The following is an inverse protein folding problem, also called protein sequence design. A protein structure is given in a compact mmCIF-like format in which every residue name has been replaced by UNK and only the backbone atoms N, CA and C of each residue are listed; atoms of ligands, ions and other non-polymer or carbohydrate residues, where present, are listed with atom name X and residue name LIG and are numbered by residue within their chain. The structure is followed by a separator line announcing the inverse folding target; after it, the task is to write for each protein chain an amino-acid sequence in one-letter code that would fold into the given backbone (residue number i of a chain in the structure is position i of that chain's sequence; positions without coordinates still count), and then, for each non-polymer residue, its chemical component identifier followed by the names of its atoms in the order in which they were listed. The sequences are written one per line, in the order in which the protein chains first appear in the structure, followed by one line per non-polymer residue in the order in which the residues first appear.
data_IF_112550012196
#
_entry.id   IF_112550012196
#
_cell.length_a   1.000
_cell.length_b   1.000
_cell.length_c   1.000
_cell.angle_alpha   90.00
_cell.angle_beta   90.00
_cell.angle_gamma   90.00
#
_symmetry.space_group_name_H-M   'P 1'
#
loop_
_entity.id
_entity.type
_entity.pdbx_description
1 polymer ?
#
# COMPACT_ATOMS: atom_id res chain seq x y z
N UNK A 1 -13.02 6.17 8.34
CA UNK A 1 -12.76 6.60 7.30
C UNK A 1 -13.42 8.19 7.07
N UNK A 2 -14.54 8.48 7.11
CA UNK A 2 -15.26 9.94 6.33
C UNK A 2 -14.64 10.72 6.87
N UNK A 3 -14.15 10.60 8.27
CA UNK A 3 -13.63 12.46 8.95
C UNK A 3 -11.91 12.14 8.49
N UNK A 4 -11.38 10.40 7.92
CA UNK A 4 -9.98 11.11 7.35
C UNK A 4 -9.90 11.76 5.92
N UNK A 5 -11.15 11.44 5.20
CA UNK A 5 -11.12 12.05 3.56
C UNK A 5 -11.42 13.21 3.83
N UNK A 6 -12.19 13.98 5.15
CA UNK A 6 -12.25 15.16 5.04
C UNK A 6 -10.62 15.97 5.41
N UNK A 7 -10.49 15.22 6.62
CA UNK A 7 -8.98 15.88 7.32
C UNK A 7 -8.23 15.90 6.43
N UNK A 8 -7.56 14.74 5.69
CA UNK A 8 -6.08 14.08 5.20
C UNK A 8 -6.28 14.07 4.04
N UNK A 9 -7.66 13.67 3.32
CA UNK A 9 -7.57 13.20 1.51
C UNK A 9 -7.58 14.69 1.15
N UNK A 10 -8.41 15.50 1.54
CA UNK A 10 -8.61 16.95 0.53
C UNK A 10 -7.28 17.53 1.20
N UNK A 11 -6.68 17.57 1.93
CA UNK A 11 -5.11 18.15 2.10
C UNK A 11 -4.36 17.40 1.13
N UNK A 12 -4.88 16.63 0.99
CA UNK A 12 -3.17 15.39 0.16
C UNK A 12 -3.89 15.84 -1.34
N UNK A 13 -4.94 16.05 -2.07
CA UNK A 13 -5.61 16.23 -3.23
C UNK A 13 -4.95 17.70 -3.47
N UNK A 14 -5.04 18.73 -2.38
CA UNK A 14 -4.61 19.96 -2.54
C UNK A 14 -3.02 19.95 -2.99
N UNK A 15 -2.38 19.68 -1.85
CA UNK A 15 -1.06 19.52 -2.04
C UNK A 15 -0.50 19.01 -3.74
N UNK A 16 -1.18 17.80 -3.70
CA UNK A 16 -0.78 17.23 -5.55
C UNK A 16 -1.14 18.20 -6.36
N UNK A 17 -2.41 18.82 -6.40
CA UNK A 17 -2.38 19.61 -7.50
C UNK A 17 -1.21 20.78 -7.21
N UNK A 18 -0.86 21.32 -6.41
CA UNK A 18 0.45 22.14 -6.34
C UNK A 18 1.50 21.17 -6.45
N UNK A 19 1.97 19.75 -6.31
CA UNK A 19 3.19 19.40 -6.31
C UNK A 19 3.11 18.51 -7.84
N UNK A 20 2.24 18.07 -8.36
CA UNK A 20 2.28 17.79 -9.84
C UNK A 20 3.11 18.72 -10.85
N UNK A 21 2.55 19.84 -10.99
CA UNK A 21 3.43 20.80 -12.18
C UNK A 21 4.49 20.88 -12.13
N UNK A 22 5.34 20.66 -10.74
CA UNK A 22 7.03 20.35 -10.93
C UNK A 22 7.13 18.81 -11.20
N UNK A 23 6.31 17.99 -11.41
CA UNK A 23 6.60 16.52 -11.61
C UNK A 23 6.60 16.64 -13.46
N UNK A 24 5.30 17.52 -13.73
CA UNK A 24 5.41 17.57 -15.24
C UNK A 24 6.43 18.25 -15.70
N UNK A 25 6.72 19.35 -15.09
CA UNK A 25 8.41 20.23 -15.48
C UNK A 25 9.04 18.90 -15.48
N UNK A 26 9.56 18.23 -15.17
CA UNK A 26 10.93 17.52 -14.73
C UNK A 26 11.01 16.61 -16.01
N UNK A 27 9.24 15.82 -16.00
CA UNK A 27 9.38 14.96 -17.35
C UNK A 27 9.72 15.45 -18.27
N UNK A 28 9.28 16.54 -18.97
CA UNK A 28 8.99 17.81 -20.18
C UNK A 28 10.85 18.04 -20.11
N UNK A 29 11.45 18.82 -19.49
CA UNK A 29 13.15 18.14 -19.11
C UNK A 29 13.68 16.94 -19.58
N UNK A 30 13.66 15.96 -18.82
CA UNK A 30 13.98 14.55 -18.46
C UNK A 30 13.70 14.17 -20.89
N UNK A 31 12.26 14.34 -21.22
CA UNK A 31 11.51 14.72 -22.19
C UNK A 31 12.59 14.72 -23.36
N UNK A 32 12.90 16.15 -22.82
CA UNK A 32 13.69 16.82 -24.12
C UNK A 32 14.96 16.39 -24.06
N UNK A 33 15.70 16.28 -22.90
CA UNK A 33 17.27 14.99 -23.18
C UNK A 33 17.28 13.47 -23.36
N UNK A 34 15.88 13.14 -23.50
CA UNK A 34 16.04 11.69 -23.81
C UNK A 34 16.58 10.85 -25.07
N UNK A 35 17.88 10.41 -24.26
CA UNK A 35 18.83 9.90 -25.49
C UNK A 35 18.33 8.63 -26.66
N UNK A 36 17.41 7.96 -26.59
CA UNK A 36 16.41 7.27 -27.34
C UNK A 36 15.33 6.90 -27.67
N UNK A 37 14.49 6.42 -28.83
CA UNK A 37 13.67 6.50 -29.02
C UNK A 37 12.59 5.94 -27.54
N UNK A 38 12.54 5.08 -27.58
CA UNK A 38 12.06 4.11 -26.43
C UNK A 38 12.40 4.89 -25.00
N UNK A 39 13.26 5.48 -24.86
CA UNK A 39 13.12 6.15 -23.57
C UNK A 39 12.22 7.18 -23.75
N UNK A 40 12.45 8.23 -25.35
CA UNK A 40 11.04 9.28 -25.47
C UNK A 40 9.83 9.03 -25.45
N UNK A 41 9.40 7.65 -25.87
CA UNK A 41 7.84 6.89 -25.73
C UNK A 41 7.67 7.10 -24.37
N UNK A 42 8.74 6.39 -23.44
CA UNK A 42 8.23 6.22 -22.19
C UNK A 42 7.59 7.67 -21.10
N UNK A 43 8.63 8.44 -21.76
CA UNK A 43 8.42 9.49 -21.12
C UNK A 43 7.51 10.19 -21.44
N UNK A 44 7.02 10.43 -22.71
CA UNK A 44 5.96 10.71 -23.50
C UNK A 44 4.81 10.28 -23.01
N UNK A 45 4.58 8.68 -22.33
CA UNK A 45 3.78 8.36 -22.07
C UNK A 45 3.39 8.99 -20.29
N UNK A 46 4.86 8.54 -20.10
CA UNK A 46 4.50 9.43 -18.21
C UNK A 46 3.97 10.72 -18.36
N UNK A 47 4.42 11.48 -19.23
CA UNK A 47 3.62 12.88 -19.49
C UNK A 47 2.58 12.88 -19.41
N UNK A 48 1.78 12.57 -20.61
CA UNK A 48 0.10 12.44 -20.75
C UNK A 48 -0.24 11.83 -19.25
N UNK A 49 -0.02 10.87 -18.75
CA UNK A 49 -0.79 10.04 -17.55
C UNK A 49 -0.53 11.43 -16.41
N UNK A 50 0.46 12.05 -15.93
CA UNK A 50 1.10 12.84 -15.54
C UNK A 50 0.10 14.71 -15.55
N UNK A 51 -0.06 14.91 -16.50
CA UNK A 51 -1.43 15.91 -17.26
C UNK A 51 -2.53 15.53 -17.02
N UNK A 52 -2.93 14.15 -17.51
CA UNK A 52 -3.99 14.09 -17.01
C UNK A 52 -4.85 13.43 -15.71
N UNK A 53 -3.99 13.12 -15.00
CA UNK A 53 -3.90 13.03 -13.52
C UNK A 53 -3.92 14.40 -13.11
N UNK A 54 -3.69 15.03 -13.04
CA UNK A 54 -3.80 16.84 -12.98
C UNK A 54 -4.94 17.54 -12.89
N UNK A 55 -5.30 17.35 -14.45
CA UNK A 55 -6.84 17.95 -15.06
C UNK A 55 -7.97 16.71 -14.15
N UNK A 56 -7.93 16.06 -13.90
CA UNK A 56 -8.70 14.78 -13.00
C UNK A 56 -8.83 15.26 -11.55
N UNK A 57 -7.60 15.39 -11.09
CA UNK A 57 -7.00 16.34 -9.57
C UNK A 57 -8.30 17.52 -9.37
N UNK A 58 -8.25 18.52 -10.59
CA UNK A 58 -8.50 19.66 -10.49
C UNK A 58 -10.14 19.66 -10.20
N UNK A 59 -10.76 18.88 -10.78
CA UNK A 59 -12.50 18.73 -11.01
C UNK A 59 -12.73 17.81 -9.91
N UNK A 60 -11.89 16.70 -9.12
CA UNK A 60 -11.98 15.78 -7.84
C UNK A 60 -12.61 16.56 -7.12
N UNK A 61 -14.06 16.09 -6.57
CA UNK A 61 -15.11 16.02 -5.45
C UNK A 61 -14.78 14.59 -4.80
N UNK A 62 -14.51 14.93 -3.36
CA UNK A 62 -14.35 12.96 -3.00
C UNK A 62 -15.86 12.81 -2.47
N UNK A 63 -16.28 11.93 -3.10
CA UNK A 63 -17.41 11.21 -3.21
C UNK A 63 -17.55 10.42 -1.26
N UNK A 64 -18.11 11.36 -0.63
CA UNK A 64 -17.63 10.63 1.21
C UNK A 64 -18.66 9.73 1.74
N UNK A 65 -18.40 8.83 2.37
CA UNK A 65 -19.10 7.68 3.03
C UNK A 65 -20.25 8.42 3.55
N UNK A 66 -21.78 6.93 2.79
CA UNK A 66 -22.78 7.69 3.77
C UNK A 66 -23.39 6.88 4.68
N UNK A 67 -22.80 5.71 5.03
CA UNK A 67 -23.15 4.49 5.80
C UNK A 67 -21.62 4.39 6.49
N UNK A 68 -21.77 3.97 7.85
CA UNK A 68 -20.46 3.53 8.69
C UNK A 68 -21.19 2.32 9.53
N UNK A 69 -20.07 1.39 9.81
CA UNK A 69 -20.31 0.35 10.45
C UNK A 69 -18.98 0.15 11.41
N UNK A 70 -19.24 -0.75 12.95
CA UNK A 70 -18.30 -0.30 14.09
C UNK A 70 -17.23 -1.88 13.95
N UNK A 71 -17.83 -2.67 13.38
CA UNK A 71 -17.47 -4.46 13.27
C UNK A 71 -17.31 -5.13 11.97
N UNK A 72 -18.71 -5.17 11.62
CA UNK A 72 -19.35 -5.90 10.32
C UNK A 72 -20.81 -5.03 10.14
N UNK A 73 -21.12 -5.45 8.62
CA UNK A 73 -22.36 -5.18 7.83
C UNK A 73 -22.25 -6.40 7.13
N UNK A 74 -23.78 -6.97 7.25
CA UNK A 74 -23.86 -7.93 6.05
C UNK A 74 -24.80 -7.36 5.58
N UNK A 75 -24.74 -7.50 3.47
CA UNK A 75 -25.21 -6.76 2.52
C UNK A 75 -26.03 -8.15 1.94
N UNK A 76 -27.23 -8.32 1.88
CA UNK A 76 -28.20 -9.54 0.90
C UNK A 76 -28.46 -8.67 -0.23
N UNK A 77 -27.79 -9.55 -1.56
CA UNK A 77 -28.34 -8.80 -3.04
C UNK A 77 -28.89 -10.37 -3.55
N UNK A 78 -30.04 -10.30 -3.72
CA UNK A 78 -30.52 -11.67 -3.90
C UNK A 78 -30.35 -12.96 -3.23
N UNK A 79 -29.68 -13.19 -3.90
CA UNK A 79 -28.95 -14.88 -3.17
C UNK A 79 -28.04 -14.68 -2.38
N UNK A 80 -27.05 -13.61 -2.81
CA UNK A 80 -25.70 -13.39 -2.31
C UNK A 80 -25.66 -12.69 -1.05
N UNK A 81 -24.98 -12.99 -0.15
CA UNK A 81 -23.93 -12.58 1.09
C UNK A 81 -22.71 -11.74 0.62
N UNK A 82 -22.69 -10.78 1.03
CA UNK A 82 -21.52 -9.79 1.39
C UNK A 82 -21.47 -9.34 2.59
N UNK A 83 -20.15 -9.78 2.79
CA UNK A 83 -19.89 -9.10 4.52
C UNK A 83 -19.31 -8.10 4.28
N UNK A 84 -18.90 -6.55 4.88
CA UNK A 84 -17.87 -6.09 4.80
C UNK A 84 -17.87 -6.01 6.64
N UNK A 85 -16.41 -6.09 6.54
CA UNK A 85 -15.73 -6.69 8.07
C UNK A 85 -14.61 -5.40 8.51
N UNK A 86 -14.34 -4.92 9.35
CA UNK A 86 -13.53 -4.37 10.21
C UNK A 86 -12.80 -5.12 10.94
N UNK A 87 -11.43 -5.45 10.47
CA UNK A 87 -10.70 -6.62 11.02
C UNK A 87 -9.71 -6.31 11.81
N UNK A 88 -9.83 -4.54 11.86
CA UNK A 88 -8.73 -3.97 12.50
C UNK A 88 -7.97 -3.02 11.61
N UNK A 89 -7.24 -1.95 12.38
CA UNK A 89 -6.14 -1.14 11.29
C UNK A 89 -5.16 -2.08 10.30
N UNK A 90 -4.27 -1.82 9.21
CA UNK A 90 -3.70 -1.94 8.63
C UNK A 90 -3.06 -0.86 7.89
N UNK A 91 -3.24 -0.76 6.49
CA UNK A 91 -2.70 0.03 5.26
C UNK A 91 -2.95 0.99 5.76
N UNK A 92 -4.53 1.68 6.55
CA UNK A 92 -4.91 2.85 7.02
C UNK A 92 -5.51 2.41 8.22
N UNK A 93 -6.33 3.70 9.19
CA UNK A 93 -6.88 3.53 10.51
C UNK A 93 -8.31 2.81 10.03
N UNK A 94 -8.79 2.92 8.90
CA UNK A 94 -10.17 2.46 8.43
C UNK A 94 -9.93 1.22 6.79
N UNK A 95 -9.12 0.67 6.89
CA UNK A 95 -9.08 -1.04 6.06
C UNK A 95 -10.55 -1.52 6.18
N UNK A 96 -11.15 -1.89 5.10
CA UNK A 96 -12.37 -2.24 4.79
C UNK A 96 -12.27 -3.74 4.17
N UNK A 97 -12.64 -4.69 4.51
CA UNK A 97 -12.50 -5.68 4.38
C UNK A 97 -13.81 -6.42 3.27
N UNK A 98 -13.72 -6.53 2.14
CA UNK A 98 -15.26 -7.27 1.94
C UNK A 98 -15.18 -9.00 1.16
N UNK A 99 -16.12 -10.16 2.21
CA UNK A 99 -16.10 -10.90 1.96
C UNK A 99 -17.50 -11.89 1.48
N UNK A 100 -17.07 -12.60 0.42
CA UNK A 100 -18.05 -13.36 0.03
C UNK A 100 -17.88 -14.74 0.30
N UNK A 101 -18.90 -15.28 1.07
CA UNK A 101 -18.86 -16.46 1.80
C UNK A 101 -18.86 -17.73 0.63
N UNK A 102 -20.25 -17.55 0.18
CA UNK A 102 -20.10 -18.46 -0.91
C UNK A 102 -19.16 -18.70 -2.08
N UNK A 103 -18.63 -17.69 -2.27
CA UNK A 103 -17.59 -17.84 -3.65
C UNK A 103 -16.58 -18.21 -2.94
N UNK A 104 -16.09 -17.86 -1.83
CA UNK A 104 -14.77 -17.95 -1.07
C UNK A 104 -14.04 -16.82 -1.31
N UNK A 105 -14.52 -15.87 -1.58
CA UNK A 105 -13.48 -14.50 -1.68
C UNK A 105 -13.73 -13.47 -1.11
N UNK A 106 -12.35 -13.00 -1.16
CA UNK A 106 -12.10 -12.06 0.15
C UNK A 106 -11.64 -10.67 -0.81
N UNK A 107 -11.88 -9.14 -0.90
CA UNK A 107 -11.38 -8.04 -1.09
C UNK A 107 -10.48 -7.53 0.08
N UNK A 108 -9.78 -7.00 0.10
CA UNK A 108 -8.86 -6.78 0.71
C UNK A 108 -8.35 -4.65 0.62
N UNK A 109 -8.31 -4.62 -0.49
CA UNK A 109 -8.05 -3.32 -0.97
C UNK A 109 -6.36 -2.82 -0.30
N UNK A 110 -5.72 -1.89 -0.53
CA UNK A 110 -4.58 -2.22 0.12
C UNK A 110 -3.66 -2.13 1.17
N UNK A 111 -4.33 -3.40 1.95
CA UNK A 111 -4.10 -3.95 3.45
C UNK A 111 -3.55 -5.14 3.05
N UNK A 112 -3.57 -5.85 1.46
CA UNK A 112 -2.30 -6.66 0.94
C UNK A 112 -2.34 -6.20 -0.78
N UNK A 113 -1.34 -6.00 -1.32
CA UNK A 113 -0.96 -6.10 -2.11
C UNK A 113 0.35 -7.09 -3.03
N UNK A 114 0.64 -6.80 -3.74
CA UNK A 114 1.28 -7.12 -4.81
C UNK A 114 2.88 -7.14 -4.95
N UNK A 115 3.40 -5.89 -3.85
CA UNK A 115 4.81 -5.81 -3.68
C UNK A 115 4.80 -4.91 -2.81
N UNK A 116 6.04 -4.28 -1.93
CA UNK A 116 6.67 -3.92 -1.70
C UNK A 116 5.74 -2.76 -1.27
N UNK A 117 4.62 -2.91 0.70
CA UNK A 117 3.85 -2.34 0.78
C UNK A 117 4.09 -0.63 1.36
N UNK A 118 3.37 0.13 0.87
CA UNK A 118 3.74 1.69 1.93
C UNK A 118 2.97 1.57 3.06
N UNK A 119 3.66 2.22 3.89
CA UNK A 119 3.49 2.01 5.63
C UNK A 119 3.20 3.57 6.05
N UNK A 120 3.54 4.70 5.15
CA UNK A 120 3.23 5.85 5.22
C UNK A 120 1.96 6.52 6.53
N UNK A 121 1.10 5.76 5.86
CA UNK A 121 -0.68 6.17 6.75
C UNK A 121 -0.81 4.84 7.35
N UNK A 122 0.05 3.45 7.61
CA UNK A 122 -0.27 2.22 8.12
C UNK A 122 0.09 2.41 9.60
N UNK A 123 -0.56 1.03 9.55
CA UNK A 123 0.01 0.80 11.45
C UNK A 123 0.40 -0.49 11.74
N UNK A 124 2.05 -0.83 11.56
CA UNK A 124 2.63 -1.94 11.50
C UNK A 124 2.34 -2.97 12.24
N UNK A 125 2.10 -2.63 13.11
CA UNK A 125 2.04 -3.86 14.79
C UNK A 125 0.74 -4.66 14.55
N UNK A 126 -0.40 -3.40 14.21
CA UNK A 126 -1.86 -3.48 14.00
C UNK A 126 -2.39 -4.58 12.53
N UNK A 127 -1.73 -4.47 12.10
CA UNK A 127 -1.56 -4.69 10.54
C UNK A 127 -0.99 -6.07 10.53
N UNK A 128 -0.14 -6.65 11.21
CA UNK A 128 0.26 -8.19 11.48
C UNK A 128 -1.49 -8.83 11.94
N UNK A 129 -1.88 -8.39 13.15
CA UNK A 129 -2.88 -8.73 13.50
C UNK A 129 -4.26 -8.80 12.87
N UNK A 130 -4.34 -8.10 12.23
CA UNK A 130 -6.00 -7.72 11.24
C UNK A 130 -5.56 -8.78 9.91
N UNK A 131 -4.36 -9.02 9.77
CA UNK A 131 -3.77 -10.02 8.28
C UNK A 131 -3.62 -11.32 9.50
N UNK A 132 -3.49 -11.57 10.70
CA UNK A 132 -3.94 -13.10 11.19
C UNK A 132 -5.41 -13.09 11.07
N UNK A 133 -6.05 -12.30 11.58
CA UNK A 133 -7.69 -12.15 11.72
C UNK A 133 -7.84 -12.25 10.47
N UNK A 134 -7.96 -11.98 9.28
CA UNK A 134 -8.47 -12.27 7.80
C UNK A 134 -7.88 -13.52 7.35
N UNK A 135 -6.51 -14.24 7.66
CA UNK A 135 -6.33 -15.96 7.55
C UNK A 135 -7.46 -16.31 8.19
N UNK A 136 -8.02 -16.25 8.94
CA UNK A 136 -9.13 -17.43 9.94
C UNK A 136 -10.62 -17.13 9.10
N UNK A 137 -10.87 -16.25 7.91
CA UNK A 137 -11.94 -16.21 6.83
C UNK A 137 -11.45 -17.69 5.83
N UNK A 138 -12.84 -17.87 5.57
CA UNK A 138 -12.73 -19.06 5.08
C UNK A 138 -12.58 -18.71 3.22
N UNK A 139 -11.85 -18.41 2.92
CA UNK A 139 -11.76 -17.84 1.56
C UNK A 139 -10.36 -18.76 0.34
N UNK A 140 -10.67 -19.17 -0.06
CA UNK A 140 -9.60 -19.67 -1.60
C UNK A 140 -8.87 -18.42 -2.37
N UNK A 141 -9.54 -17.39 -2.89
CA UNK A 141 -9.21 -16.37 -3.52
C UNK A 141 -9.62 -14.77 -2.87
N UNK A 142 -8.34 -14.32 -3.21
CA UNK A 142 -7.93 -13.01 -2.40
C UNK A 142 -7.65 -11.75 -3.62
N UNK A 143 -8.57 -10.97 -3.81
CA UNK A 143 -8.76 -9.78 -4.82
C UNK A 143 -7.75 -8.90 -3.86
N UNK A 144 -6.40 -8.71 -4.23
CA UNK A 144 -5.79 -7.72 -3.48
C UNK A 144 -6.01 -6.09 -3.89
N UNK A 145 -5.22 -4.86 -3.31
CA UNK A 145 -5.51 -3.78 -3.76
C UNK A 145 -4.92 -3.20 -5.02
N UNK A 146 -3.73 -3.92 -5.31
CA UNK A 146 -3.07 -3.99 -6.42
C UNK A 146 -2.54 -5.32 -6.41
N UNK A 147 -2.36 -5.98 -7.69
CA UNK A 147 -2.04 -7.16 -8.15
C UNK A 147 -2.42 -7.89 -8.30
N UNK A 148 -2.10 -9.66 -8.78
CA UNK A 148 -2.86 -10.67 -9.51
C UNK A 148 -3.90 -11.06 -8.07
N UNK A 149 -5.29 -11.74 -8.83
CA UNK A 149 -5.51 -12.79 -7.84
C UNK A 149 -4.82 -13.87 -6.79
N UNK A 150 -4.72 -13.88 -5.40
CA UNK A 150 -3.97 -14.72 -5.01
C UNK A 150 -4.86 -15.65 -3.91
N UNK A 151 -4.29 -16.72 -2.78
CA UNK A 151 -4.94 -17.15 -2.18
C UNK A 151 -3.52 -16.85 -0.66
N UNK A 152 -3.95 -18.04 0.09
CA UNK A 152 -3.39 -17.85 1.44
C UNK A 152 -1.87 -18.02 1.51
N UNK A 153 -1.49 -18.32 0.64
CA UNK A 153 -0.01 -18.12 0.39
C UNK A 153 0.54 -17.07 0.22
N UNK A 154 0.06 -16.17 0.04
CA UNK A 154 0.67 -14.64 -0.51
C UNK A 154 0.36 -13.99 0.82
N UNK A 155 -0.63 -13.86 1.17
CA UNK A 155 -1.09 -13.46 2.53
C UNK A 155 -0.03 -13.75 3.12
N UNK A 156 0.05 -15.04 4.17
CA UNK A 156 1.74 -15.15 4.90
C UNK A 156 2.41 -14.55 4.43
N UNK A 157 3.27 -14.72 3.04
CA UNK A 157 4.06 -14.19 2.84
C UNK A 157 4.11 -12.76 3.37
N UNK A 158 2.99 -12.48 2.64
CA UNK A 158 3.29 -10.75 2.61
C UNK A 158 2.94 -10.30 4.20
N UNK A 159 2.22 -10.79 5.21
CA UNK A 159 2.08 -10.80 6.39
C UNK A 159 3.82 -11.25 7.24
N UNK A 160 3.85 -12.06 7.00
CA UNK A 160 5.89 -12.67 7.11
C UNK A 160 6.66 -11.15 6.71
N UNK A 161 6.74 -10.57 5.99
CA UNK A 161 7.29 -9.85 5.26
C UNK A 161 6.88 -7.87 6.54
N UNK A 162 5.85 -7.82 6.69
CA UNK A 162 5.61 -6.99 7.47
C UNK A 162 6.18 -7.28 8.99
N UNK A 163 5.88 -8.75 9.77
CA UNK A 163 6.45 -9.12 10.95
C UNK A 163 8.11 -8.60 11.08
N UNK A 164 8.78 -9.85 10.01
CA UNK A 164 10.35 -9.78 10.46
C UNK A 164 10.80 -8.43 10.07
N UNK A 165 10.19 -7.51 9.26
CA UNK A 165 10.63 -5.72 9.37
C UNK A 165 10.56 -5.36 10.49
N UNK A 166 9.15 -5.36 11.24
CA UNK A 166 8.89 -5.30 11.99
C UNK A 166 10.20 -5.85 13.43
N UNK A 167 10.23 -6.76 14.04
CA UNK A 167 11.65 -7.54 14.65
C UNK A 167 12.82 -6.77 14.17
N UNK A 168 13.15 -6.66 12.72
CA UNK A 168 14.56 -6.71 12.39
C UNK A 168 14.62 -4.85 13.14
N UNK A 169 13.69 -4.02 12.92
CA UNK A 169 13.85 -2.83 13.20
C UNK A 169 14.21 -2.93 14.34
N UNK A 170 13.36 -3.28 14.89
CA UNK A 170 12.94 -3.21 16.83
C UNK A 170 14.85 -3.89 17.62
N UNK A 171 15.21 -4.79 16.80
CA UNK A 171 16.50 -5.56 17.78
C UNK A 171 17.75 -4.55 17.44
N UNK A 172 17.71 -4.15 16.10
CA UNK A 172 18.63 -3.11 15.67
C UNK A 172 18.42 -1.94 16.82
N UNK A 173 17.53 -1.14 16.65
CA UNK A 173 17.34 -0.18 17.77
C UNK A 173 17.22 -0.40 19.09
N UNK A 174 17.05 -1.33 19.71
CA UNK A 174 17.02 -2.05 21.03
C UNK A 174 18.86 -2.04 21.21
N UNK A 175 19.61 -2.36 20.26
CA UNK A 175 21.19 -2.36 20.34
C UNK A 175 21.82 -1.15 20.16
N UNK A 176 20.88 0.22 20.23
CA UNK A 176 21.70 1.12 20.01
C UNK A 176 21.58 1.73 18.26
N UNK A 177 21.84 0.79 17.79
CA UNK A 177 21.82 1.40 16.39
C UNK A 177 20.97 2.53 15.42
N UNK A 178 21.26 3.60 15.10
CA UNK A 178 20.99 4.59 14.58
C UNK A 178 19.74 4.05 12.82
N UNK A 179 19.15 5.13 13.00
CA UNK A 179 18.34 5.29 11.52
C UNK A 179 18.81 4.47 10.01
N UNK A 180 20.00 5.37 10.24
CA UNK A 180 20.33 4.83 8.89
C UNK A 180 21.83 3.39 8.85
N UNK A 181 22.39 3.34 10.34
CA UNK A 181 22.81 2.20 10.42
C UNK A 181 21.53 0.66 9.98
N UNK A 182 20.59 0.96 10.60
CA UNK A 182 19.05 0.23 10.10
C UNK A 182 18.66 0.70 9.02
N UNK A 183 18.71 1.27 8.15
CA UNK A 183 18.20 1.15 6.54
C UNK A 183 19.54 0.86 6.00
N UNK A 184 21.00 0.72 6.43
CA UNK A 184 22.09 -0.36 5.69
C UNK A 184 21.79 -1.64 5.91
N UNK A 185 21.82 -2.24 7.17
CA UNK A 185 21.57 -3.34 7.83
C UNK A 185 20.36 -4.32 7.63
N UNK A 186 19.09 -3.59 7.53
CA UNK A 186 18.16 -4.81 7.87
C UNK A 186 17.39 -4.88 6.47
N UNK A 187 17.59 -4.08 5.21
CA UNK A 187 17.17 -4.40 3.90
C UNK A 187 18.21 -6.17 3.87
N UNK A 188 19.47 -5.73 3.86
CA UNK A 188 20.13 -6.79 3.09
C UNK A 188 19.94 -8.24 4.05
N UNK A 189 19.54 -8.52 5.81
CA UNK A 189 18.86 -9.76 6.22
C UNK A 189 17.34 -9.98 5.84
N UNK A 190 16.87 -9.37 5.20
CA UNK A 190 15.35 -9.28 4.28
C UNK A 190 15.47 -10.14 3.00
N UNK A 191 16.46 -9.72 2.23
CA UNK A 191 16.35 -9.75 0.95
C UNK A 191 16.12 -11.17 0.22
N UNK A 192 17.33 -11.92 1.03
CA UNK A 192 17.18 -13.75 0.29
C UNK A 192 15.43 -14.09 0.52
N UNK A 193 14.53 -13.47 1.43
CA UNK A 193 13.43 -13.90 1.23
C UNK A 193 12.41 -12.77 1.00
N UNK A 194 12.72 -11.80 0.54
CA UNK A 194 11.71 -10.96 0.46
C UNK A 194 11.84 -10.02 -1.01
N UNK A 195 12.92 -9.49 -1.61
CA UNK A 195 13.39 -9.03 -2.64
C UNK A 195 13.04 -9.60 -3.91
N UNK A 196 12.77 -10.24 -3.70
CA UNK A 196 12.40 -10.87 -4.91
C UNK A 196 10.79 -11.09 -5.07
N UNK A 197 9.95 -11.33 -4.34
CA UNK A 197 8.71 -11.48 -4.48
C UNK A 197 8.09 -10.09 -4.13
N UNK A 198 8.51 -8.86 -3.21
CA UNK A 198 7.81 -7.57 -3.40
C UNK A 198 8.66 -6.83 -4.21
N UNK A 199 9.64 -7.07 -5.29
CA UNK A 199 9.89 -6.34 -6.59
C UNK A 199 9.17 -7.06 -8.03
N UNK A 200 7.69 -7.32 -7.94
CA UNK A 200 7.05 -7.91 -8.93
C UNK A 200 6.94 -7.02 -10.66
N UNK A 201 7.76 -5.66 -10.39
CA UNK A 201 7.88 -4.93 -11.36
C UNK A 201 9.11 -4.04 -11.39
N UNK A 202 9.88 -4.63 -10.63
CA UNK A 202 11.30 -4.49 -11.12
C UNK A 202 11.84 -3.23 -11.03
N UNK A 203 12.94 -2.57 -11.65
CA UNK A 203 13.28 -0.96 -11.55
C UNK A 203 11.81 -0.09 -11.31
N UNK A 204 11.23 -0.48 -11.69
CA UNK A 204 9.52 0.27 -11.53
C UNK A 204 9.22 0.78 -9.90
N UNK A 205 9.31 -0.26 -9.49
CA UNK A 205 8.82 -0.55 -8.14
C UNK A 205 10.03 -1.34 -7.07
N UNK A 206 11.18 -1.18 -7.18
CA UNK A 206 12.51 -1.52 -6.39
C UNK A 206 12.26 -1.61 -5.12
N UNK A 207 12.21 -3.11 -4.22
CA UNK A 207 11.76 -3.64 -3.16
C UNK A 207 13.02 -2.42 -2.35
N UNK A 208 14.25 -2.80 -2.79
CA UNK A 208 15.38 -2.08 -2.01
C UNK A 208 15.23 -0.70 -1.29
N UNK A 209 14.63 -0.46 -2.18
CA UNK A 209 14.08 1.54 -2.30
C UNK A 209 12.78 1.54 -1.74
N UNK A 210 11.98 0.90 -1.80
CA UNK A 210 10.65 0.88 -1.11
C UNK A 210 10.89 0.47 0.85
N UNK A 211 11.39 -0.25 1.20
CA UNK A 211 11.60 -0.82 2.13
C UNK A 211 12.19 0.57 3.14
N UNK A 212 13.21 1.47 2.54
CA UNK A 212 13.31 2.05 3.62
C UNK A 212 12.92 3.19 4.20
N UNK A 213 11.75 3.74 3.43
CA UNK A 213 10.35 4.03 3.96
C UNK A 213 9.46 3.92 4.74
N UNK A 214 9.71 1.57 5.11
CA UNK A 214 8.87 0.93 5.85
C UNK A 214 9.55 0.88 7.00
N UNK A 215 11.22 0.74 7.18
CA UNK A 215 12.08 1.27 7.99
C UNK A 215 11.67 2.04 8.50
N UNK A 216 11.68 3.57 8.27
CA UNK A 216 11.44 4.84 8.88
C UNK A 216 10.27 4.77 9.76
N UNK A 217 9.01 4.02 9.16
CA UNK A 217 7.68 3.81 9.95
C UNK A 217 7.72 3.41 11.27
N UNK A 218 8.73 2.50 10.59
CA UNK A 218 8.66 0.83 12.14
C UNK A 218 9.52 1.97 12.88
N UNK A 219 10.88 2.41 12.95
CA UNK A 219 11.54 3.34 13.46
C UNK A 219 10.90 4.40 14.79
N UNK A 220 10.01 4.80 14.07
CA UNK A 220 9.15 6.24 14.39
C UNK A 220 8.34 5.47 15.61
N UNK A 221 8.20 4.37 15.50
CA UNK A 221 7.16 3.70 16.65
C UNK A 221 7.68 3.33 17.69
N UNK A 222 8.95 2.46 17.12
CA UNK A 222 9.78 1.50 18.26
C UNK A 222 10.33 2.45 19.17
N UNK A 223 10.91 3.82 19.00
CA UNK A 223 11.37 4.95 20.35
C UNK A 223 10.21 4.51 20.87
#
# INVERSE_FOLDING_TARGET
TREALLSKGVARIRDQIRTVPGEIAKLKAELAAAPTAGRRAELQANLQQAEAYLEELKGLTPALPTMAFERAMRLIKRDREIELLYLGRAHTDGDLFVFMPQEKVVVTGDAVIGWTPFMGDGYPEDWVRTLQKLEQLDFTHMIMGHGDVAGKEWLRFFRGYIAELIEAVRREAAGGASLDEIKARVPNHLAAKYEQGLSTYGDYRPWRRLVLTNIERVYATAL
#
